data_IF_196541459065
#
_entry.id   IF_196541459065
#
_cell.length_a   1.000
_cell.length_b   1.000
_cell.length_c   1.000
_cell.angle_alpha   90.00
_cell.angle_beta   90.00
_cell.angle_gamma   90.00
#
_symmetry.space_group_name_H-M   'P 1'
#
loop_
_entity.id
_entity.type
_entity.pdbx_description
1 polymer ?
#
# COMPACT_ATOMS: atom_id res chain seq x y z
N UNK A 1 50.04 -61.68 -19.93
CA UNK A 1 49.63 -60.52 -19.80
C UNK A 1 49.85 -59.62 -19.95
N UNK A 2 48.72 -58.89 -20.69
CA UNK A 2 48.15 -57.48 -21.58
C UNK A 2 47.28 -56.68 -20.60
N UNK A 3 47.47 -55.69 -20.45
CA UNK A 3 46.60 -54.71 -19.22
C UNK A 3 45.11 -54.04 -20.45
N UNK A 4 44.12 -54.31 -19.50
CA UNK A 4 43.04 -53.66 -19.81
C UNK A 4 43.53 -52.34 -19.09
N UNK A 5 43.19 -51.33 -19.86
CA UNK A 5 43.14 -49.54 -19.02
C UNK A 5 41.58 -49.97 -19.30
N UNK A 6 40.54 -49.68 -18.49
CA UNK A 6 39.49 -49.12 -18.13
C UNK A 6 39.62 -47.57 -17.75
N UNK A 7 39.30 -46.84 -18.98
CA UNK A 7 38.75 -45.51 -18.94
C UNK A 7 37.76 -45.73 -18.29
N UNK A 8 38.52 -44.86 -16.72
CA UNK A 8 36.89 -44.39 -15.98
C UNK A 8 37.05 -43.05 -16.37
N UNK A 9 35.56 -42.70 -17.12
CA UNK A 9 34.56 -41.18 -17.00
C UNK A 9 34.46 -40.57 -15.89
N UNK A 10 35.09 -39.62 -15.91
CA UNK A 10 34.80 -38.40 -14.82
C UNK A 10 33.90 -37.61 -15.28
N UNK A 11 32.63 -38.03 -15.43
CA UNK A 11 31.51 -36.91 -15.56
C UNK A 11 31.58 -35.95 -14.62
N UNK A 12 32.70 -34.65 -15.07
CA UNK A 12 32.02 -33.86 -14.09
C UNK A 12 31.58 -33.03 -14.13
N UNK A 13 30.04 -32.52 -13.20
CA UNK A 13 28.90 -31.83 -12.78
C UNK A 13 29.74 -30.51 -12.44
N UNK A 14 29.51 -29.70 -13.63
CA UNK A 14 30.05 -28.18 -13.46
C UNK A 14 28.66 -27.77 -12.28
N UNK A 15 28.80 -27.48 -11.20
CA UNK A 15 27.60 -26.76 -10.42
C UNK A 15 27.54 -24.99 -10.79
N UNK A 16 26.52 -25.05 -11.55
CA UNK A 16 25.91 -23.23 -11.09
C UNK A 16 26.02 -23.17 -9.87
N UNK A 17 26.84 -21.57 -9.98
CA UNK A 17 26.90 -21.03 -8.54
C UNK A 17 26.88 -19.54 -9.01
N UNK A 18 26.26 -18.90 -9.99
CA UNK A 18 26.42 -17.77 -10.61
C UNK A 18 24.60 -17.17 -10.08
N UNK A 19 24.60 -16.24 -9.27
CA UNK A 19 23.08 -15.92 -8.90
C UNK A 19 22.19 -15.64 -10.16
N UNK A 20 21.07 -15.23 -10.02
CA UNK A 20 20.48 -14.59 -11.21
C UNK A 20 20.53 -13.36 -10.77
N UNK A 21 20.43 -12.00 -11.57
CA UNK A 21 19.99 -10.73 -11.58
C UNK A 21 18.85 -10.30 -10.71
N UNK A 22 18.95 -9.20 -9.89
CA UNK A 22 18.09 -8.73 -9.19
C UNK A 22 16.31 -8.50 -9.57
N UNK A 23 15.54 -9.22 -9.37
CA UNK A 23 14.00 -9.31 -9.95
C UNK A 23 14.42 -7.70 -9.90
N UNK A 24 12.45 -7.60 -10.98
CA UNK A 24 11.84 -6.33 -11.38
C UNK A 24 10.56 -6.91 -10.89
N UNK A 25 9.96 -5.77 -10.12
CA UNK A 25 8.58 -5.93 -9.45
C UNK A 25 7.99 -4.53 -10.15
N UNK A 26 6.59 -4.72 -10.75
CA UNK A 26 5.94 -3.30 -10.89
C UNK A 26 5.23 -2.52 -9.90
N UNK A 27 4.52 -1.83 -9.86
CA UNK A 27 3.64 -0.65 -8.70
C UNK A 27 3.19 -1.98 -8.21
N UNK A 28 3.37 -1.38 -6.92
CA UNK A 28 2.47 -2.61 -5.77
C UNK A 28 1.24 -1.30 -4.69
N UNK A 29 0.44 -1.67 -4.99
CA UNK A 29 -0.28 -0.63 -3.82
C UNK A 29 -0.98 -1.34 -2.64
N UNK A 30 -1.38 -0.74 -1.81
CA UNK A 30 -2.67 -1.42 -0.55
C UNK A 30 -3.18 -2.11 -1.41
N UNK A 31 -4.30 -2.02 -2.09
CA UNK A 31 -5.01 -2.50 -3.67
C UNK A 31 -4.38 -3.93 -4.08
N UNK A 32 -3.70 -3.73 -4.40
CA UNK A 32 -3.09 -4.67 -5.36
C UNK A 32 -3.17 -6.05 -4.75
N UNK A 33 -3.66 -7.32 -5.88
CA UNK A 33 -4.16 -8.69 -5.66
C UNK A 33 -2.90 -9.61 -5.68
N UNK A 34 -2.41 -8.64 -6.69
CA UNK A 34 -1.20 -9.65 -7.51
C UNK A 34 0.18 -8.78 -7.40
N UNK A 35 1.38 -9.68 -7.31
CA UNK A 35 2.77 -9.10 -7.54
C UNK A 35 3.26 -9.90 -8.59
N UNK A 36 3.65 -8.87 -9.50
CA UNK A 36 4.38 -9.35 -11.15
C UNK A 36 5.56 -8.74 -11.42
N UNK A 37 6.45 -9.19 -12.46
CA UNK A 37 7.65 -8.28 -12.61
C UNK A 37 8.14 -9.47 -13.32
N UNK A 38 9.76 -9.36 -13.68
CA UNK A 38 10.62 -10.23 -14.32
C UNK A 38 11.94 -10.70 -13.33
N UNK A 39 12.10 -11.45 -13.72
CA UNK A 39 13.75 -12.23 -13.40
C UNK A 39 14.19 -13.21 -14.48
N UNK A 40 15.10 -14.11 -13.93
CA UNK A 40 15.62 -15.41 -14.89
C UNK A 40 14.87 -15.98 -14.84
N UNK A 41 14.44 -16.42 -16.16
CA UNK A 41 13.26 -17.38 -16.76
C UNK A 41 13.64 -18.82 -15.49
N UNK A 42 12.45 -19.32 -15.02
CA UNK A 42 12.25 -20.37 -14.47
C UNK A 42 12.85 -20.58 -12.96
N UNK A 43 12.99 -18.99 -12.66
CA UNK A 43 13.71 -18.65 -11.14
C UNK A 43 12.33 -18.70 -10.09
N UNK A 44 12.67 -18.95 -8.90
CA UNK A 44 11.87 -19.03 -7.72
C UNK A 44 11.79 -17.82 -7.27
N UNK A 45 10.48 -16.82 -7.69
CA UNK A 45 10.24 -15.68 -6.79
C UNK A 45 10.02 -16.00 -5.35
N UNK A 46 10.90 -15.77 -4.18
CA UNK A 46 10.59 -15.29 -2.88
C UNK A 46 10.46 -14.11 -2.70
N UNK A 47 8.83 -13.70 -1.91
CA UNK A 47 8.18 -12.70 -1.43
C UNK A 47 8.54 -12.72 -0.11
N UNK A 48 8.63 -11.95 0.82
CA UNK A 48 8.53 -11.45 2.12
C UNK A 48 8.26 -10.35 2.48
N UNK A 49 7.05 -10.10 3.40
CA UNK A 49 6.58 -9.01 4.20
C UNK A 49 6.82 -9.12 5.74
N UNK A 50 7.02 -7.93 6.36
CA UNK A 50 6.82 -7.92 7.74
C UNK A 50 5.54 -8.74 8.09
N UNK A 51 5.65 -9.73 9.56
CA UNK A 51 4.48 -10.19 9.99
C UNK A 51 3.46 -10.97 9.16
N UNK A 52 4.01 -11.07 7.94
CA UNK A 52 3.67 -12.07 6.97
C UNK A 52 4.44 -13.30 6.30
N UNK A 53 3.21 -14.14 6.12
CA UNK A 53 3.66 -15.73 5.55
C UNK A 53 4.73 -15.14 4.46
N UNK A 54 5.65 -15.87 3.86
CA UNK A 54 6.75 -15.98 2.73
C UNK A 54 5.69 -16.22 1.75
N UNK A 55 5.53 -15.31 0.51
CA UNK A 55 4.76 -16.26 -0.62
C UNK A 55 5.92 -16.51 -2.10
N UNK A 56 5.92 -17.36 -2.41
CA UNK A 56 6.47 -17.81 -3.68
C UNK A 56 5.86 -17.83 -5.04
N UNK A 57 6.08 -17.93 -5.88
CA UNK A 57 6.12 -18.29 -7.61
C UNK A 57 7.01 -18.55 -8.46
N UNK A 58 6.90 -19.62 -9.34
CA UNK A 58 8.11 -19.69 -10.78
C UNK A 58 7.53 -19.14 -11.54
N UNK A 59 8.96 -17.99 -12.18
CA UNK A 59 8.39 -17.34 -13.35
C UNK A 59 8.57 -17.98 -14.40
N UNK A 60 8.06 -17.60 -15.58
CA UNK A 60 7.58 -18.63 -16.85
C UNK A 60 9.26 -18.57 -17.70
N UNK A 61 8.97 -18.96 -18.76
CA UNK A 61 10.06 -19.06 -19.98
C UNK A 61 11.05 -18.10 -20.24
N UNK A 62 9.99 -16.73 -20.10
CA UNK A 62 10.75 -15.69 -20.56
C UNK A 62 10.58 -15.12 -19.55
N UNK A 63 11.03 -15.72 -17.58
CA UNK A 63 11.09 -14.48 -16.64
C UNK A 63 10.08 -13.57 -16.35
N UNK A 64 8.83 -13.75 -16.67
CA UNK A 64 7.26 -13.07 -16.01
C UNK A 64 7.03 -14.03 -14.85
N UNK A 65 6.72 -13.44 -14.25
CA UNK A 65 5.98 -13.79 -13.00
C UNK A 65 5.09 -13.12 -12.78
N UNK A 66 3.80 -13.57 -12.06
CA UNK A 66 2.45 -13.31 -11.24
C UNK A 66 2.49 -14.01 -10.34
N UNK A 67 2.68 -13.72 -8.83
CA UNK A 67 2.28 -14.04 -7.59
C UNK A 67 0.86 -13.68 -7.38
N UNK A 68 0.03 -14.11 -7.40
CA UNK A 68 -1.86 -13.92 -6.77
C UNK A 68 -1.44 -14.28 -4.87
N UNK A 69 -1.84 -13.03 -4.59
CA UNK A 69 -1.87 -12.96 -3.03
C UNK A 69 -2.88 -13.78 -2.65
N UNK A 70 -3.18 -14.47 -1.07
CA UNK A 70 -3.88 -15.51 -0.12
C UNK A 70 -5.04 -13.90 -0.36
N UNK A 71 -6.29 -14.56 -0.43
CA UNK A 71 -7.88 -13.35 0.15
C UNK A 71 -7.02 -12.65 1.20
N UNK A 72 -6.54 -13.19 2.51
CA UNK A 72 -6.30 -12.20 3.50
C UNK A 72 -5.22 -11.78 3.76
N UNK A 73 -3.84 -12.12 2.84
CA UNK A 73 -2.62 -11.30 3.10
C UNK A 73 -2.87 -9.88 2.98
N UNK A 74 -3.32 -9.59 2.04
CA UNK A 74 -3.87 -7.89 2.25
C UNK A 74 -2.78 -7.03 2.51
N UNK A 75 -2.31 -6.12 1.54
CA UNK A 75 -1.02 -5.08 2.04
C UNK A 75 -1.55 -3.77 2.48
N UNK A 76 -0.26 -3.47 3.15
CA UNK A 76 -0.75 -2.06 3.62
C UNK A 76 0.05 -0.92 3.00
N UNK A 77 -0.08 0.43 2.73
CA UNK A 77 0.37 1.29 2.52
C UNK A 77 0.81 1.59 3.54
N UNK A 78 2.44 2.02 2.71
CA UNK A 78 4.06 2.12 3.61
C UNK A 78 5.00 1.16 3.88
N UNK A 79 3.97 -0.26 3.62
CA UNK A 79 4.76 -1.37 3.83
C UNK A 79 6.04 -1.80 3.32
N UNK A 80 7.09 -2.32 3.94
CA UNK A 80 7.87 -2.60 2.79
C UNK A 80 8.00 -4.13 2.28
N UNK A 81 7.97 -4.99 1.15
CA UNK A 81 8.22 -5.78 0.87
C UNK A 81 9.80 -6.33 0.70
N UNK A 82 10.58 -7.34 0.60
CA UNK A 82 11.45 -8.07 0.11
C UNK A 82 11.35 -8.97 -1.22
N UNK A 83 12.37 -8.45 -2.11
CA UNK A 83 12.00 -9.64 -3.43
C UNK A 83 13.29 -10.44 -3.58
N UNK A 84 13.29 -11.49 -3.79
CA UNK A 84 14.17 -12.57 -3.83
C UNK A 84 14.00 -13.19 -5.07
N UNK A 85 15.14 -13.49 -6.23
CA UNK A 85 14.82 -14.49 -7.06
C UNK A 85 16.30 -15.70 -6.56
N UNK A 86 15.65 -16.99 -7.04
CA UNK A 86 16.24 -17.68 -7.08
C UNK A 86 16.36 -19.22 -8.10
N UNK A 87 17.51 -19.43 -8.40
CA UNK A 87 17.44 -19.95 -9.58
C UNK A 87 17.64 -21.59 -9.09
N UNK A 88 17.41 -22.73 -10.21
CA UNK A 88 17.16 -23.94 -10.12
C UNK A 88 18.14 -24.70 -9.20
N UNK A 89 19.29 -24.47 -9.12
CA UNK A 89 20.52 -24.60 -8.46
C UNK A 89 20.92 -23.78 -6.86
N UNK A 90 20.04 -23.48 -6.59
CA UNK A 90 19.80 -22.88 -4.74
C UNK A 90 20.25 -20.94 -5.01
N UNK A 91 21.49 -20.78 -5.79
CA UNK A 91 21.90 -19.52 -5.91
C UNK A 91 20.89 -18.20 -5.69
N UNK A 92 20.86 -17.09 -5.02
CA UNK A 92 19.83 -16.22 -5.05
C UNK A 92 20.50 -14.92 -5.17
N UNK A 93 19.92 -14.18 -5.85
CA UNK A 93 19.95 -13.08 -6.23
C UNK A 93 20.36 -11.91 -5.01
N UNK A 94 20.71 -10.72 -5.45
CA UNK A 94 20.05 -9.84 -4.11
C UNK A 94 18.96 -9.14 -4.12
N UNK A 95 19.07 -8.58 -3.21
CA UNK A 95 17.36 -8.42 -2.04
C UNK A 95 16.78 -6.69 -2.89
N UNK A 96 15.63 -7.24 -3.44
CA UNK A 96 14.69 -5.99 -3.97
C UNK A 96 13.91 -5.46 -2.70
N UNK A 97 14.00 -4.54 -2.36
CA UNK A 97 12.93 -3.82 -1.69
C UNK A 97 11.69 -3.08 -2.07
N UNK A 98 10.82 -3.10 -2.30
CA UNK A 98 9.97 -2.57 -2.73
C UNK A 98 8.65 -1.94 -1.48
N UNK A 99 8.54 -0.43 -1.72
CA UNK A 99 7.50 0.33 -0.99
C UNK A 99 6.21 0.28 -1.76
N UNK A 100 5.27 -0.51 -0.82
CA UNK A 100 3.92 -0.57 -0.90
C UNK A 100 3.39 0.92 -0.78
N UNK A 101 2.76 1.24 -2.11
CA UNK A 101 1.87 2.72 -1.93
C UNK A 101 0.62 2.81 -1.34
N UNK A 102 0.37 3.34 -0.52
CA UNK A 102 -1.02 3.88 0.13
C UNK A 102 -1.92 4.52 -1.09
N UNK A 103 -3.10 3.79 -1.34
CA UNK A 103 -3.93 4.45 -1.92
C UNK A 103 -5.13 3.96 -1.43
N UNK A 104 -5.33 4.06 -0.23
CA UNK A 104 -6.50 3.37 0.81
C UNK A 104 -7.03 4.88 1.11
N UNK A 105 -8.22 5.06 0.75
CA UNK A 105 -8.68 6.28 1.36
C UNK A 105 -9.16 6.26 2.91
N UNK A 106 -9.32 7.30 3.54
CA UNK A 106 -9.45 7.19 5.17
C UNK A 106 -11.62 6.88 4.99
N UNK A 107 -11.91 7.07 6.49
CA UNK A 107 -13.35 6.89 6.15
C UNK A 107 -13.82 8.52 6.21
N UNK A 108 -14.95 8.41 5.36
CA UNK A 108 -15.87 9.64 5.62
C UNK A 108 -15.58 9.97 7.37
N UNK A 109 -15.52 11.89 7.24
CA UNK A 109 -15.19 12.21 8.49
C UNK A 109 -16.95 12.25 8.94
N UNK A 110 -16.84 12.52 10.47
CA UNK A 110 -18.16 12.05 11.42
C UNK A 110 -17.66 13.91 11.84
N UNK A 111 -19.43 14.51 11.28
CA UNK A 111 -19.71 15.91 12.21
C UNK A 111 -20.44 15.56 13.15
N UNK A 112 -20.17 16.11 14.09
CA UNK A 112 -21.27 16.52 15.29
C UNK A 112 -22.40 17.55 15.47
N UNK A 113 -23.32 17.41 15.79
CA UNK A 113 -24.29 18.58 16.11
C UNK A 113 -23.89 19.92 15.32
N UNK A 114 -24.64 20.21 14.86
CA UNK A 114 -23.67 21.76 14.03
C UNK A 114 -25.31 22.75 14.44
N UNK A 115 -25.43 23.64 14.86
CA UNK A 115 -26.73 24.73 14.68
C UNK A 115 -26.02 25.85 14.56
N UNK A 116 -27.30 26.77 14.73
CA UNK A 116 -27.19 28.50 14.21
C UNK A 116 -25.90 28.85 15.26
N UNK A 117 -25.77 27.95 16.83
CA UNK A 117 -24.91 29.01 17.49
C UNK A 117 -23.68 28.52 17.81
N UNK A 118 -23.28 27.54 16.86
CA UNK A 118 -22.30 27.00 16.86
C UNK A 118 -20.74 27.31 16.18
N UNK A 119 -19.92 27.56 16.61
CA UNK A 119 -18.47 28.56 16.42
C UNK A 119 -17.49 27.83 15.89
N UNK A 120 -17.84 26.61 16.08
CA UNK A 120 -16.95 25.33 15.37
C UNK A 120 -17.70 24.34 14.63
N UNK A 121 -17.09 23.52 13.75
CA UNK A 121 -17.49 22.14 13.27
C UNK A 121 -16.37 21.19 14.06
N UNK A 122 -16.91 20.55 14.64
CA UNK A 122 -16.42 19.14 15.54
C UNK A 122 -16.61 18.27 14.83
N UNK A 123 -15.57 16.80 15.63
CA UNK A 123 -15.77 15.61 14.75
C UNK A 123 -14.72 14.98 14.92
N UNK A 124 -14.94 13.86 14.02
CA UNK A 124 -14.13 12.19 14.43
C UNK A 124 -13.75 12.26 12.83
N UNK A 125 -12.08 12.11 12.43
CA UNK A 125 -11.99 11.42 11.30
C UNK A 125 -10.63 11.24 11.42
N UNK A 126 -9.62 10.15 10.54
CA UNK A 126 -8.40 9.34 10.58
C UNK A 126 -7.96 10.20 11.35
N UNK A 127 -6.63 9.78 12.25
CA UNK A 127 -5.87 10.79 12.74
C UNK A 127 -4.91 11.23 11.58
N UNK A 128 -3.89 12.57 12.44
CA UNK A 128 -3.53 13.45 11.75
C UNK A 128 -4.32 13.70 9.74
N UNK A 129 -4.85 13.62 9.44
CA UNK A 129 -5.63 13.68 8.75
C UNK A 129 -6.29 15.51 8.36
N UNK A 130 -6.50 15.91 7.09
CA UNK A 130 -7.02 16.85 6.54
C UNK A 130 -8.32 17.10 6.28
N UNK A 131 -8.92 18.08 7.11
CA UNK A 131 -10.28 18.08 6.74
C UNK A 131 -10.49 19.16 6.21
N UNK A 132 -11.44 18.98 4.97
CA UNK A 132 -12.03 20.33 3.94
C UNK A 132 -13.71 19.93 4.19
N UNK A 133 -13.90 20.82 4.89
CA UNK A 133 -15.07 21.75 4.88
C UNK A 133 -15.58 22.37 3.99
N UNK A 134 -16.91 22.15 3.64
CA UNK A 134 -17.60 23.13 2.32
C UNK A 134 -19.09 23.30 2.80
N UNK A 135 -19.69 24.20 2.98
CA UNK A 135 -20.63 24.87 4.16
C UNK A 135 -21.43 25.58 2.34
N UNK A 136 -23.20 25.26 2.68
CA UNK A 136 -23.88 25.96 1.09
C UNK A 136 -23.98 27.66 1.00
N UNK A 137 -23.61 28.15 2.23
CA UNK A 137 -23.65 29.68 2.16
C UNK A 137 -22.12 30.33 1.20
N UNK A 138 -21.21 28.99 0.90
CA UNK A 138 -20.47 29.38 0.42
C UNK A 138 -19.17 29.74 0.99
N UNK A 139 -19.14 28.95 2.53
CA UNK A 139 -17.91 29.28 3.49
C UNK A 139 -16.73 28.07 2.71
N UNK A 140 -15.74 27.83 2.86
CA UNK A 140 -14.83 27.07 2.67
C UNK A 140 -13.67 26.84 4.25
N UNK A 141 -13.54 26.08 4.86
CA UNK A 141 -12.90 25.64 5.63
C UNK A 141 -11.69 24.80 5.81
N UNK A 142 -10.32 24.59 6.16
CA UNK A 142 -9.60 23.61 6.29
C UNK A 142 -9.42 23.56 8.16
N UNK A 143 -9.25 22.26 8.29
CA UNK A 143 -8.69 21.78 10.05
C UNK A 143 -8.11 20.17 9.42
N UNK A 144 -7.53 20.37 10.86
CA UNK A 144 -6.81 18.72 10.68
C UNK A 144 -7.12 18.07 12.22
N UNK A 145 -7.53 16.81 11.69
CA UNK A 145 -7.39 15.93 12.98
C UNK A 145 -6.12 16.07 14.19
N UNK A 146 -6.19 15.45 15.09
CA UNK A 146 -4.71 15.03 15.99
C UNK A 146 -4.97 14.08 15.93
N UNK A 147 -3.66 13.17 16.64
CA UNK A 147 -3.15 12.32 16.76
C UNK A 147 -4.24 10.58 17.22
N UNK A 148 -5.14 11.33 17.55
CA UNK A 148 -6.96 10.50 17.78
C UNK A 148 -7.66 10.17 17.16
N UNK A 149 -7.93 11.56 16.05
CA UNK A 149 -9.02 11.49 15.02
C UNK A 149 -9.59 12.77 15.56
N UNK A 150 -9.60 13.67 15.96
CA UNK A 150 -10.64 14.64 16.51
C UNK A 150 -10.02 15.55 16.26
N UNK A 151 -11.31 16.54 15.27
CA UNK A 151 -11.15 17.78 14.56
C UNK A 151 -11.79 18.87 15.12
N UNK A 152 -11.41 19.99 15.54
CA UNK A 152 -11.81 21.53 15.64
C UNK A 152 -11.70 22.32 14.75
N UNK A 153 -13.09 22.92 13.89
CA UNK A 153 -12.44 23.75 12.91
C UNK A 153 -13.19 24.87 13.18
N UNK A 154 -12.83 25.83 13.70
CA UNK A 154 -13.53 27.38 14.20
C UNK A 154 -14.28 28.18 12.92
N UNK A 155 -15.52 28.65 13.32
CA UNK A 155 -15.99 29.40 11.93
C UNK A 155 -15.07 30.92 12.32
N UNK A 156 -14.99 31.62 10.91
CA UNK A 156 -14.87 32.44 10.71
C UNK A 156 -15.59 33.62 11.47
N UNK A 157 -15.09 34.63 12.38
CA UNK A 157 -15.76 35.22 13.35
C UNK A 157 -16.95 36.70 13.08
N UNK A 158 -17.24 36.50 11.32
CA UNK A 158 -17.74 37.35 10.73
C UNK A 158 -19.29 36.40 10.27
N UNK A 159 -18.67 35.12 10.38
CA UNK A 159 -19.95 34.48 9.48
C UNK A 159 -20.79 33.71 10.68
N UNK A 160 -22.21 33.54 10.28
CA UNK A 160 -23.15 32.64 11.87
C UNK A 160 -23.89 32.13 10.60
N UNK A 161 -24.23 30.58 11.21
CA UNK A 161 -25.32 30.02 10.71
C UNK A 161 -26.47 30.08 11.27
N UNK A 162 -27.47 30.35 10.45
CA UNK A 162 -29.19 30.18 10.21
C UNK A 162 -29.64 29.18 10.07
N UNK A 163 -29.08 28.16 10.62
CA UNK A 163 -30.12 26.76 10.56
C UNK A 163 -30.30 26.87 8.82
N UNK A 164 -30.37 24.81 8.13
CA UNK A 164 -30.78 24.88 7.31
C UNK A 164 -29.15 24.99 6.51
N UNK A 165 -28.41 25.22 6.36
CA UNK A 165 -27.48 25.09 5.68
C UNK A 165 -26.82 23.82 5.55
N UNK A 166 -26.12 23.30 4.76
CA UNK A 166 -25.49 21.93 4.24
C UNK A 166 -24.13 22.14 4.49
N UNK A 167 -23.69 21.27 5.06
CA UNK A 167 -22.37 21.09 5.48
C UNK A 167 -21.62 19.79 5.01
N UNK A 168 -20.92 20.02 3.95
CA UNK A 168 -19.92 19.12 3.29
C UNK A 168 -18.37 18.86 4.07
N UNK A 169 -18.50 17.59 3.94
CA UNK A 169 -16.51 17.18 4.92
C UNK A 169 -15.88 15.98 3.98
N UNK A 170 -14.70 16.68 3.53
CA UNK A 170 -13.95 15.36 2.86
C UNK A 170 -12.75 15.04 3.94
N UNK A 171 -12.33 13.88 4.48
CA UNK A 171 -10.97 13.79 5.20
C UNK A 171 -10.19 13.86 3.54
N UNK A 172 -8.49 13.82 3.79
CA UNK A 172 -7.35 13.67 3.20
C UNK A 172 -6.27 12.65 3.52
N UNK A 173 -5.88 11.39 3.73
CA UNK A 173 -4.73 10.89 4.85
C UNK A 173 -3.39 11.84 4.57
N UNK A 174 -2.64 11.18 5.38
CA UNK A 174 -1.12 11.27 5.05
C UNK A 174 -0.42 10.87 3.77
N UNK A 175 -1.38 10.12 3.56
CA UNK A 175 -0.69 9.52 1.66
C UNK A 175 -1.01 10.45 0.37
N UNK A 176 -2.80 11.11 0.83
CA UNK A 176 -2.76 12.12 -0.19
C UNK A 176 -4.45 11.52 -0.33
N UNK A 177 -5.14 10.40 -0.31
CA UNK A 177 -5.98 9.74 -0.36
C UNK A 177 -7.58 10.35 0.12
N UNK A 178 -8.05 10.66 -0.69
CA UNK A 178 -9.71 11.13 -0.05
C UNK A 178 -10.52 10.86 0.23
N UNK A 179 -10.72 10.98 1.03
CA UNK A 179 -12.74 10.06 1.40
C UNK A 179 -13.57 10.47 1.00
N UNK A 180 -14.85 9.85 0.75
CA UNK A 180 -16.15 9.89 0.22
C UNK A 180 -16.79 11.68 1.35
N UNK A 181 -17.32 12.25 0.65
CA UNK A 181 -18.30 13.01 1.37
C UNK A 181 -19.15 12.66 2.54
N UNK A 182 -18.82 13.43 3.48
CA UNK A 182 -19.52 13.46 4.27
C UNK A 182 -20.78 14.42 4.28
N UNK A 183 -22.40 14.81 4.53
CA UNK A 183 -22.93 15.35 4.42
C UNK A 183 -23.99 15.70 5.47
N UNK A 184 -24.38 16.88 6.48
CA UNK A 184 -24.85 16.59 7.30
C UNK A 184 -25.60 18.48 7.29
N UNK A 185 -26.59 18.64 8.09
CA UNK A 185 -27.44 20.31 7.63
C UNK A 185 -27.28 20.92 9.15
N UNK A 186 -27.28 22.17 9.41
CA UNK A 186 -27.25 22.98 10.50
C UNK A 186 -28.74 22.36 10.92
N UNK A 187 -28.82 22.98 12.12
CA UNK A 187 -30.60 23.52 13.03
C UNK A 187 -30.22 24.69 13.49
#
# INVERSE_FOLDING_TARGET
MQLVMILQQYVSTVIDRTPPEEPTVNEITSESKVISGNTEPLATIIVEAAYKPTLTVEADQNGNFTLQLPKDYGLQGGEQLKVISMDKEGNQSDVLRVSVTDVTPPKSPLIDEITSESKAITGEAEPLSIIEVNISNGTKIKGKTDGFGNFIILLPDNMKLNGGETIEAIATDISGNASKTNKTDSR
#
